data_IF_545281274428
#
_entry.id   IF_545281274428
#
_cell.length_a   1.000
_cell.length_b   1.000
_cell.length_c   1.000
_cell.angle_alpha   90.00
_cell.angle_beta   90.00
_cell.angle_gamma   90.00
#
_symmetry.space_group_name_H-M   'P 1'
#
loop_
_entity.id
_entity.type
_entity.pdbx_description
1 polymer ?
#
# COMPACT_ATOMS: atom_id res chain seq x y z
N UNK A 1 -23.14 22.76 -44.28
CA UNK A 1 -23.96 23.69 -43.48
C UNK A 1 -23.37 23.44 -41.92
N UNK A 2 -22.31 24.43 -41.15
CA UNK A 2 -22.50 25.65 -41.26
C UNK A 2 -21.52 25.65 -40.15
N UNK A 3 -20.43 26.08 -40.07
CA UNK A 3 -19.55 26.78 -39.61
C UNK A 3 -18.76 26.72 -38.11
N UNK A 4 -17.58 27.04 -37.72
CA UNK A 4 -16.61 27.06 -36.63
C UNK A 4 -16.89 28.17 -36.26
N UNK A 5 -16.71 28.71 -34.67
CA UNK A 5 -16.73 29.91 -34.14
C UNK A 5 -14.98 30.06 -33.14
N UNK A 6 -14.65 30.81 -33.86
CA UNK A 6 -13.11 31.32 -33.66
C UNK A 6 -12.73 31.39 -31.87
N UNK A 7 -11.85 31.05 -32.07
CA UNK A 7 -10.53 31.56 -30.90
C UNK A 7 -10.71 33.34 -30.62
N UNK A 8 -10.19 33.83 -29.79
CA UNK A 8 -9.41 34.71 -29.66
C UNK A 8 -7.81 35.04 -29.01
N UNK A 9 -6.39 35.03 -29.51
CA UNK A 9 -5.82 35.14 -28.64
C UNK A 9 -5.44 36.80 -28.64
N UNK A 10 -4.90 36.84 -27.66
CA UNK A 10 -4.16 38.48 -27.03
C UNK A 10 -3.34 37.93 -26.62
N UNK A 11 -2.36 39.72 -26.46
CA UNK A 11 -0.95 39.28 -26.87
C UNK A 11 -0.11 39.88 -25.49
N UNK A 12 1.24 39.51 -25.24
CA UNK A 12 1.94 40.21 -23.92
C UNK A 12 2.03 41.83 -23.90
N UNK A 13 2.73 42.07 -23.04
CA UNK A 13 3.33 43.91 -22.58
C UNK A 13 3.99 43.43 -21.81
N UNK A 14 5.55 43.54 -22.08
CA UNK A 14 6.41 44.31 -21.46
C UNK A 14 6.25 45.82 -21.16
N UNK A 15 6.79 46.27 -20.26
CA UNK A 15 7.96 47.37 -20.33
C UNK A 15 9.13 47.12 -19.41
N UNK A 16 10.28 47.26 -20.29
CA UNK A 16 12.17 47.77 -20.17
C UNK A 16 11.21 48.88 -19.41
N UNK A 17 11.91 49.73 -18.40
CA UNK A 17 12.41 51.42 -17.99
C UNK A 17 13.66 51.40 -17.23
N UNK A 18 14.76 51.64 -18.25
CA UNK A 18 15.62 52.37 -17.52
C UNK A 18 15.85 53.40 -17.16
N UNK A 19 16.40 54.09 -16.29
CA UNK A 19 16.59 55.32 -15.93
C UNK A 19 17.89 56.06 -14.92
N UNK A 20 18.54 56.09 -14.46
CA UNK A 20 19.43 57.53 -14.67
C UNK A 20 20.15 58.20 -13.29
N UNK A 21 21.60 58.05 -13.81
CA UNK A 21 22.30 59.58 -13.17
C UNK A 21 22.02 59.68 -12.23
N UNK A 22 23.24 59.83 -11.36
CA UNK A 22 23.94 60.55 -10.77
C UNK A 22 25.18 61.20 -10.37
N UNK A 23 26.24 61.33 -11.10
CA UNK A 23 27.03 61.60 -10.71
C UNK A 23 27.84 62.80 -10.15
N UNK A 24 28.40 62.96 -8.76
CA UNK A 24 28.89 63.88 -8.31
C UNK A 24 30.31 63.48 -8.05
N UNK A 25 31.21 64.12 -9.05
CA UNK A 25 32.92 64.25 -8.86
C UNK A 25 32.85 65.28 -7.67
N UNK A 26 33.81 65.09 -6.63
CA UNK A 26 34.33 65.82 -5.79
C UNK A 26 36.13 65.18 -5.70
N UNK A 27 36.67 65.78 -6.42
CA UNK A 27 38.08 66.00 -6.45
C UNK A 27 38.71 67.14 -5.01
N UNK A 28 39.29 66.31 -4.06
CA UNK A 28 40.26 66.87 -3.16
C UNK A 28 41.59 66.37 -2.87
N UNK A 29 42.52 66.92 -3.40
CA UNK A 29 43.96 67.16 -3.50
C UNK A 29 44.80 66.27 -1.88
N UNK A 30 45.45 65.92 -1.85
CA UNK A 30 47.19 65.77 -1.34
C UNK A 30 46.91 65.00 0.45
N UNK A 31 47.99 64.29 0.75
CA UNK A 31 48.58 64.29 1.82
C UNK A 31 49.27 62.79 1.59
N UNK A 32 50.26 63.14 1.27
CA UNK A 32 51.51 61.83 1.21
C UNK A 32 51.95 61.64 2.36
N UNK A 33 51.47 61.41 2.74
CA UNK A 33 52.03 60.28 4.68
C UNK A 33 52.39 58.95 4.36
N UNK A 34 54.31 58.48 3.99
CA UNK A 34 54.66 57.70 4.17
C UNK A 34 54.45 57.56 5.49
N UNK A 35 53.98 56.65 6.20
CA UNK A 35 54.04 55.33 7.31
C UNK A 35 55.30 54.36 7.18
N UNK A 36 56.33 54.12 7.99
CA UNK A 36 57.20 52.69 7.95
C UNK A 36 56.43 51.78 7.75
N UNK A 37 56.32 50.52 7.07
CA UNK A 37 56.02 49.45 6.78
C UNK A 37 56.34 48.58 7.96
N UNK A 38 56.12 48.51 9.41
CA UNK A 38 55.87 47.71 10.33
C UNK A 38 55.74 46.38 9.92
N UNK A 39 56.62 45.80 9.70
CA UNK A 39 57.07 44.52 9.20
C UNK A 39 56.56 43.77 10.55
N UNK A 40 55.44 43.82 10.76
CA UNK A 40 55.24 42.93 11.90
C UNK A 40 55.12 41.52 11.71
N UNK A 41 56.01 40.24 11.45
CA UNK A 41 56.39 39.26 11.07
C UNK A 41 55.16 38.55 12.28
N UNK A 42 54.26 37.66 11.53
CA UNK A 42 52.83 37.12 12.01
C UNK A 42 53.81 35.77 12.47
N UNK A 43 54.01 36.39 14.19
CA UNK A 43 54.39 35.07 15.03
C UNK A 43 53.06 34.08 14.99
N UNK A 44 53.20 33.64 14.36
CA UNK A 44 52.04 32.43 15.07
C UNK A 44 51.90 32.40 16.17
N UNK A 45 50.50 33.09 16.54
CA UNK A 45 50.00 33.39 17.87
C UNK A 45 50.00 31.69 18.39
N UNK A 46 50.48 31.11 19.34
CA UNK A 46 50.33 30.14 19.99
C UNK A 46 48.91 29.99 20.58
N UNK A 47 47.88 29.65 19.85
CA UNK A 47 46.65 29.67 20.29
C UNK A 47 46.51 28.63 21.15
N UNK A 48 46.27 28.17 22.53
CA UNK A 48 45.79 27.52 23.00
C UNK A 48 44.31 27.04 23.33
N UNK A 49 43.99 26.18 22.96
CA UNK A 49 41.87 26.05 23.20
C UNK A 49 42.14 24.91 24.25
N UNK A 50 41.25 25.12 24.88
CA UNK A 50 41.08 24.11 25.61
C UNK A 50 39.80 22.85 25.27
N UNK A 51 40.07 21.60 25.48
CA UNK A 51 40.10 20.35 24.91
C UNK A 51 38.04 20.12 25.82
N UNK A 52 37.24 20.56 24.77
CA UNK A 52 35.58 20.49 25.08
C UNK A 52 35.38 18.80 25.57
N UNK A 53 33.92 18.76 26.06
CA UNK A 53 33.52 17.54 26.16
C UNK A 53 32.21 18.15 24.70
N UNK A 54 32.48 16.77 23.82
CA UNK A 54 30.88 16.77 23.26
C UNK A 54 30.31 15.13 23.39
N UNK A 55 29.40 15.71 23.44
CA UNK A 55 28.16 14.35 23.72
C UNK A 55 27.90 13.59 22.25
N UNK A 56 28.50 12.78 21.78
CA UNK A 56 28.55 12.01 20.57
C UNK A 56 27.26 11.02 20.33
N UNK A 57 26.13 11.79 19.92
CA UNK A 57 25.23 10.96 19.63
C UNK A 57 25.85 9.80 18.90
N UNK A 58 25.59 8.40 20.08
CA UNK A 58 25.52 7.52 19.34
C UNK A 58 24.80 6.75 18.38
N UNK A 59 25.05 6.26 17.09
CA UNK A 59 24.16 5.75 15.96
C UNK A 59 24.20 4.14 16.38
N UNK A 60 23.31 3.44 16.39
CA UNK A 60 23.86 2.20 15.52
C UNK A 60 22.58 2.36 13.81
N UNK A 61 23.56 1.01 13.51
CA UNK A 61 23.00 0.91 11.87
C UNK A 61 22.53 -0.27 11.91
N UNK A 62 21.45 -0.59 11.60
CA UNK A 62 20.34 -1.61 11.91
C UNK A 62 19.98 -1.90 10.21
N UNK A 63 19.94 -3.25 9.81
CA UNK A 63 19.52 -3.81 8.51
C UNK A 63 18.14 -4.29 8.71
N UNK A 64 17.49 -3.85 7.71
CA UNK A 64 16.17 -4.25 7.36
C UNK A 64 15.45 -4.90 6.11
N UNK A 65 14.47 -4.86 5.35
CA UNK A 65 14.31 -5.02 3.68
C UNK A 65 13.18 -3.87 3.84
N UNK A 66 13.29 -3.46 2.73
CA UNK A 66 12.34 -2.53 1.66
C UNK A 66 11.26 -3.79 1.58
N UNK A 67 9.93 -2.91 1.89
CA UNK A 67 8.32 -3.47 1.55
C UNK A 67 7.64 -2.69 1.11
N UNK A 68 6.61 -3.42 0.54
CA UNK A 68 5.99 -2.07 -0.56
C UNK A 68 4.80 -1.81 0.63
N UNK A 69 4.45 -0.72 0.37
CA UNK A 69 2.84 -0.43 1.42
C UNK A 69 1.80 -0.74 1.52
N UNK A 70 1.21 -1.24 0.22
CA UNK A 70 0.41 -2.10 0.35
C UNK A 70 1.15 -3.71 -0.96
N UNK A 71 1.02 -4.37 -0.19
CA UNK A 71 0.90 -5.66 -1.15
C UNK A 71 -0.28 -6.87 -0.40
N UNK A 72 -0.40 -7.37 -0.97
CA UNK A 72 -1.60 -8.62 -1.28
C UNK A 72 -1.56 -9.78 -2.03
N UNK A 73 -1.39 -11.30 -1.26
CA UNK A 73 -1.43 -12.05 -2.28
C UNK A 73 -2.84 -12.40 -2.39
N UNK A 74 -3.10 -12.63 -4.21
CA UNK A 74 -4.28 -12.97 -4.32
C UNK A 74 -4.57 -14.77 -4.42
N UNK A 75 -5.52 -15.28 -4.24
CA UNK A 75 -5.70 -16.60 -3.74
C UNK A 75 -7.27 -16.80 -4.34
N UNK A 76 -6.95 -17.89 -4.94
CA UNK A 76 -8.82 -18.69 -5.43
C UNK A 76 -9.30 -18.77 -4.91
N UNK A 77 -10.86 -18.30 -5.13
CA UNK A 77 -12.26 -18.37 -4.57
C UNK A 77 -12.69 -19.91 -4.59
N UNK A 78 -12.82 -20.05 -6.19
CA UNK A 78 -13.19 -21.33 -6.16
C UNK A 78 -11.90 -22.12 -7.11
N UNK A 79 -12.46 -23.68 -6.91
CA UNK A 79 -11.59 -24.67 -7.80
C UNK A 79 -11.81 -24.73 -9.37
N UNK A 80 -10.64 -24.80 -10.18
CA UNK A 80 -10.89 -24.72 -11.37
C UNK A 80 -9.49 -24.50 -11.96
N UNK A 81 -9.45 -24.78 -13.44
CA UNK A 81 -8.56 -24.11 -14.61
C UNK A 81 -7.60 -22.60 -14.39
N UNK A 82 -6.82 -22.70 -14.96
CA UNK A 82 -6.44 -20.95 -15.07
C UNK A 82 -6.51 -20.82 -16.45
N UNK A 83 -7.56 -19.96 -16.86
CA UNK A 83 -7.49 -19.23 -18.80
C UNK A 83 -6.43 -18.60 -18.43
N UNK A 84 -6.76 -17.58 -18.02
CA UNK A 84 -5.77 -16.28 -17.95
C UNK A 84 -5.06 -16.08 -17.06
N UNK A 85 -3.59 -15.62 -16.98
CA UNK A 85 -3.03 -14.59 -16.29
C UNK A 85 -2.81 -13.47 -16.95
N UNK A 86 -2.76 -12.62 -16.69
CA UNK A 86 -2.71 -10.82 -16.98
C UNK A 86 -1.25 -10.65 -17.18
N UNK A 87 -0.11 -10.37 -17.99
CA UNK A 87 0.92 -10.22 -17.87
C UNK A 87 2.02 -10.84 -17.19
N UNK A 88 3.09 -10.69 -16.61
CA UNK A 88 4.31 -11.02 -16.63
C UNK A 88 4.92 -10.17 -15.02
N UNK A 89 5.86 -10.88 -14.88
CA UNK A 89 6.40 -10.13 -13.17
C UNK A 89 6.79 -8.51 -13.72
N UNK A 90 6.59 -7.85 -12.90
CA UNK A 90 6.92 -6.51 -13.24
C UNK A 90 5.92 -5.53 -14.02
N UNK A 91 4.81 -6.01 -14.80
CA UNK A 91 3.77 -5.60 -14.98
C UNK A 91 2.95 -4.67 -14.12
N UNK A 92 2.86 -3.42 -15.03
CA UNK A 92 1.68 -2.85 -13.80
C UNK A 92 0.64 -2.43 -14.33
N UNK A 93 -0.62 -2.79 -13.55
CA UNK A 93 -1.76 -2.86 -13.41
C UNK A 93 -2.71 -1.82 -13.03
N UNK A 94 -4.23 -1.27 -13.27
CA UNK A 94 -4.82 -0.32 -12.83
C UNK A 94 -5.87 -0.79 -11.92
N UNK A 95 -6.26 -0.58 -11.29
CA UNK A 95 -7.91 -0.56 -10.08
C UNK A 95 -8.46 -1.10 -11.44
N UNK A 96 -8.72 -2.45 -10.75
CA UNK A 96 -10.19 -3.17 -11.21
C UNK A 96 -9.34 -3.89 -12.67
N UNK A 97 -8.79 -3.90 -13.05
CA UNK A 97 -8.14 -4.96 -14.13
C UNK A 97 -7.83 -6.27 -13.84
N UNK A 98 -8.15 -7.01 -14.37
CA UNK A 98 -8.61 -8.61 -14.54
C UNK A 98 -7.04 -8.94 -14.39
N UNK A 99 -6.31 -9.52 -13.07
CA UNK A 99 -5.09 -10.16 -13.22
C UNK A 99 -5.18 -11.76 -13.49
N UNK A 100 -6.36 -12.45 -13.09
CA UNK A 100 -6.22 -13.51 -13.02
C UNK A 100 -7.71 -13.93 -13.67
N UNK A 101 -8.14 -15.23 -14.59
CA UNK A 101 -9.30 -15.50 -14.63
C UNK A 101 -9.32 -17.02 -14.64
N UNK A 102 -10.20 -17.72 -14.07
CA UNK A 102 -10.54 -19.16 -13.97
C UNK A 102 -11.44 -19.41 -14.96
N UNK A 103 -11.67 -21.02 -15.92
CA UNK A 103 -12.14 -21.08 -16.89
C UNK A 103 -13.81 -21.04 -16.39
N UNK A 104 -14.52 -20.13 -16.49
CA UNK A 104 -15.88 -20.14 -16.56
C UNK A 104 -16.78 -20.74 -17.31
N UNK A 105 -16.48 -21.71 -18.27
CA UNK A 105 -17.57 -22.12 -18.90
C UNK A 105 -18.71 -22.78 -18.40
N UNK A 106 -18.49 -23.79 -17.97
CA UNK A 106 -19.58 -24.15 -17.01
C UNK A 106 -20.28 -23.67 -16.29
N UNK A 107 -19.96 -22.78 -15.27
CA UNK A 107 -20.51 -21.72 -14.93
C UNK A 107 -21.91 -20.71 -15.42
N UNK A 108 -21.07 -20.59 -16.78
CA UNK A 108 -21.52 -19.63 -18.05
C UNK A 108 -22.64 -20.67 -18.42
N UNK A 109 -22.87 -21.67 -18.76
CA UNK A 109 -23.59 -23.01 -19.26
C UNK A 109 -24.98 -23.51 -18.29
N UNK A 110 -24.32 -23.14 -16.97
CA UNK A 110 -25.29 -23.47 -15.46
C UNK A 110 -26.10 -21.81 -15.97
N UNK A 111 -25.43 -21.12 -15.53
CA UNK A 111 -26.33 -19.39 -15.87
C UNK A 111 -27.86 -19.52 -16.60
N UNK A 112 -27.36 -19.96 -18.14
CA UNK A 112 -28.15 -19.85 -18.92
C UNK A 112 -29.38 -20.98 -18.96
N UNK A 113 -29.28 -21.97 -18.53
CA UNK A 113 -29.91 -23.23 -17.91
C UNK A 113 -31.11 -22.69 -17.10
N UNK A 114 -30.44 -21.91 -16.12
CA UNK A 114 -31.33 -21.24 -14.98
C UNK A 114 -32.34 -20.08 -15.00
N UNK A 115 -31.60 -19.28 -15.95
CA UNK A 115 -31.88 -18.68 -16.80
C UNK A 115 -33.57 -18.57 -17.88
N UNK A 116 -32.92 -19.97 -18.49
CA UNK A 116 -34.67 -20.92 -19.25
C UNK A 116 -35.58 -21.14 -18.07
N UNK A 117 -35.31 -21.95 -17.26
CA UNK A 117 -35.92 -22.35 -15.99
C UNK A 117 -36.72 -20.78 -15.58
N UNK A 118 -35.96 -20.12 -15.16
CA UNK A 118 -36.87 -18.15 -14.46
C UNK A 118 -37.69 -18.11 -15.84
N UNK A 119 -37.33 -18.11 -17.20
CA UNK A 119 -38.55 -17.88 -18.13
C UNK A 119 -39.38 -18.97 -18.11
N UNK A 120 -39.25 -20.30 -17.93
CA UNK A 120 -40.34 -21.00 -18.24
C UNK A 120 -41.49 -20.77 -16.84
N UNK A 121 -40.84 -20.16 -15.56
CA UNK A 121 -41.25 -20.08 -14.48
C UNK A 121 -42.39 -19.09 -14.72
N UNK A 122 -41.65 -18.14 -15.42
CA UNK A 122 -42.57 -16.43 -15.97
C UNK A 122 -43.68 -17.47 -16.26
N UNK A 123 -43.74 -18.02 -17.64
CA UNK A 123 -44.20 -18.33 -18.12
C UNK A 123 -45.47 -18.93 -17.61
N UNK A 124 -45.13 -20.07 -16.67
CA UNK A 124 -46.58 -20.45 -15.90
C UNK A 124 -46.73 -19.52 -15.03
N UNK A 125 -46.49 -18.22 -14.35
CA UNK A 125 -47.16 -17.70 -13.41
C UNK A 125 -47.93 -16.73 -14.30
N UNK A 126 -47.68 -16.64 -15.38
CA UNK A 126 -48.14 -15.83 -16.50
C UNK A 126 -49.85 -16.39 -16.54
N UNK A 127 -49.77 -18.15 -17.31
CA UNK A 127 -50.97 -18.89 -17.35
C UNK A 127 -52.00 -18.97 -16.16
N UNK A 128 -50.80 -19.86 -15.30
CA UNK A 128 -51.10 -19.62 -13.93
C UNK A 128 -52.72 -18.42 -13.10
N UNK A 129 -52.01 -17.01 -13.36
CA UNK A 129 -52.98 -15.99 -13.43
C UNK A 129 -53.73 -15.34 -14.72
N UNK A 130 -53.99 -16.09 -15.37
CA UNK A 130 -54.93 -16.22 -16.76
C UNK A 130 -56.09 -17.32 -15.86
N UNK A 131 -55.60 -18.29 -15.67
CA UNK A 131 -56.85 -19.19 -15.08
C UNK A 131 -57.00 -18.54 -13.83
N UNK A 132 -56.27 -18.35 -12.84
CA UNK A 132 -56.91 -17.61 -11.70
C UNK A 132 -57.91 -16.14 -11.86
N UNK A 133 -57.73 -15.90 -12.85
CA UNK A 133 -58.48 -14.55 -13.11
C UNK A 133 -59.73 -14.61 -14.03
N UNK A 134 -59.87 -15.77 -14.70
CA UNK A 134 -60.91 -16.42 -15.52
C UNK A 134 -61.88 -16.95 -14.28
N UNK A 135 -61.53 -17.81 -13.50
CA UNK A 135 -61.98 -18.36 -11.99
C UNK A 135 -62.83 -17.19 -11.53
N UNK A 136 -62.27 -16.00 -11.25
CA UNK A 136 -63.01 -14.93 -10.37
C UNK A 136 -64.09 -14.20 -11.27
N UNK A 137 -63.66 -14.33 -12.86
CA UNK A 137 -64.44 -13.28 -13.35
C UNK A 137 -65.72 -14.42 -13.87
N UNK A 138 -65.28 -15.22 -14.11
CA UNK A 138 -66.43 -16.30 -14.98
C UNK A 138 -66.42 -17.83 -14.37
N UNK A 139 -66.94 -18.26 -13.21
CA UNK A 139 -66.67 -19.61 -13.25
C UNK A 139 -67.25 -20.21 -14.12
N UNK A 140 -66.58 -21.62 -14.23
CA UNK A 140 -66.83 -22.05 -15.13
C UNK A 140 -67.83 -23.26 -14.53
N UNK A 141 -69.27 -22.59 -15.13
CA UNK A 141 -70.13 -23.89 -14.47
C UNK A 141 -70.16 -25.06 -15.64
N UNK A 142 -69.56 -26.21 -14.79
CA UNK A 142 -69.42 -27.45 -15.23
C UNK A 142 -70.63 -28.38 -15.48
N UNK A 143 -71.83 -27.60 -15.34
CA UNK A 143 -73.42 -27.79 -15.74
C UNK A 143 -73.37 -27.75 -17.25
N UNK A 144 -72.91 -27.33 -18.14
CA UNK A 144 -73.51 -26.97 -19.25
C UNK A 144 -72.69 -27.62 -20.32
N UNK A 145 -71.67 -28.72 -19.82
CA UNK A 145 -71.14 -29.51 -20.48
C UNK A 145 -71.71 -31.19 -20.88
N UNK A 146 -72.94 -31.14 -20.31
CA UNK A 146 -73.75 -32.09 -20.44
C UNK A 146 -74.94 -31.80 -21.09
N UNK A 147 -75.35 -31.14 -21.28
CA UNK A 147 -76.75 -30.74 -22.55
C UNK A 147 -75.76 -30.12 -24.31
N UNK A 148 -75.46 -30.85 -24.96
CA UNK A 148 -75.54 -30.60 -25.77
C UNK A 148 -74.60 -31.36 -27.20
N UNK A 149 -75.14 -32.77 -27.36
CA UNK A 149 -74.48 -33.65 -27.78
C UNK A 149 -75.87 -34.94 -28.36
N UNK A 150 -76.53 -34.79 -29.09
CA UNK A 150 -77.40 -35.93 -29.88
C UNK A 150 -76.37 -36.76 -30.94
N UNK A 151 -76.12 -37.94 -30.05
CA UNK A 151 -75.41 -38.49 -30.38
C UNK A 151 -75.70 -39.80 -29.90
N UNK A 152 -76.59 -40.79 -30.79
CA UNK A 152 -76.99 -42.26 -30.48
C UNK A 152 -76.24 -43.49 -29.49
N UNK A 153 -75.01 -42.91 -29.43
CA UNK A 153 -74.52 -43.36 -28.35
C UNK A 153 -74.28 -43.76 -27.20
N UNK A 154 -74.82 -42.64 -26.60
CA UNK A 154 -74.98 -41.95 -25.04
C UNK A 154 -76.29 -42.83 -24.67
N UNK A 155 -77.03 -43.35 -25.09
CA UNK A 155 -78.57 -44.05 -24.58
C UNK A 155 -78.02 -45.52 -23.91
N UNK A 156 -77.03 -45.76 -24.49
CA UNK A 156 -76.52 -47.52 -24.52
C UNK A 156 -75.38 -47.38 -23.55
N UNK A 157 -74.95 -46.73 -23.19
CA UNK A 157 -73.56 -46.66 -22.41
C UNK A 157 -74.34 -46.49 -20.74
N UNK A 158 -75.71 -45.58 -20.67
CA UNK A 158 -76.33 -45.01 -19.70
C UNK A 158 -76.85 -46.76 -19.06
N UNK A 159 -77.65 -47.52 -19.99
CA UNK A 159 -78.43 -48.68 -19.79
C UNK A 159 -77.38 -49.53 -19.05
N UNK A 160 -76.32 -50.05 -19.75
CA UNK A 160 -75.74 -50.80 -19.18
C UNK A 160 -74.49 -50.83 -18.46
N UNK A 161 -74.07 -49.35 -17.88
CA UNK A 161 -72.65 -48.81 -16.70
C UNK A 161 -73.15 -48.50 -15.87
N UNK A 162 -74.49 -47.87 -15.65
CA UNK A 162 -75.10 -48.17 -13.98
C UNK A 162 -75.89 -49.41 -13.68
N UNK A 163 -74.96 -49.70 -13.20
CA UNK A 163 -75.48 -50.74 -12.12
C UNK A 163 -76.30 -50.60 -10.76
N UNK A 164 -77.23 -50.55 -10.49
CA UNK A 164 -78.43 -50.57 -9.23
C UNK A 164 -77.74 -49.41 -8.10
N UNK A 165 -77.52 -48.94 -7.93
CA UNK A 165 -76.57 -48.35 -6.46
C UNK A 165 -77.61 -46.85 -6.30
N UNK A 166 -78.64 -46.68 -7.49
CA UNK A 166 -79.21 -45.19 -7.26
C UNK A 166 -81.08 -45.10 -6.59
N UNK A 167 -81.02 -46.05 -5.80
CA UNK A 167 -82.62 -46.70 -6.23
C UNK A 167 -82.85 -46.05 -4.40
N UNK A 168 -81.47 -46.14 -3.55
CA UNK A 168 -81.85 -46.21 -1.83
C UNK A 168 -81.31 -45.13 -1.40
N UNK A 169 -80.97 -43.61 -1.70
CA UNK A 169 -81.56 -42.58 -0.84
C UNK A 169 -82.45 -41.27 -1.36
N UNK A 170 -82.98 -40.45 -1.01
CA UNK A 170 -83.56 -39.33 -1.44
C UNK A 170 -82.46 -38.19 -0.31
N UNK A 171 -81.57 -38.63 -0.57
CA UNK A 171 -80.25 -37.15 0.09
C UNK A 171 -80.04 -36.34 -1.08
N UNK A 172 -80.48 -34.91 -0.39
CA UNK A 172 -79.91 -33.77 -1.53
C UNK A 172 -78.70 -33.14 -1.24
N UNK A 173 -77.73 -34.17 -1.74
CA UNK A 173 -76.22 -34.12 -2.19
C UNK A 173 -76.08 -32.85 -3.35
N UNK A 174 -76.93 -31.90 -3.11
CA UNK A 174 -76.79 -30.46 -3.77
C UNK A 174 -75.06 -30.58 -2.86
N UNK A 175 -73.69 -30.37 -3.46
CA UNK A 175 -72.31 -30.31 -3.06
C UNK A 175 -72.78 -28.39 -3.12
N UNK A 176 -72.34 -27.92 -1.83
CA UNK A 176 -72.37 -26.92 -1.53
C UNK A 176 -71.65 -25.67 -2.67
N UNK A 177 -72.00 -25.69 -3.59
CA UNK A 177 -71.60 -24.45 -4.65
C UNK A 177 -70.57 -23.97 -4.45
N UNK A 178 -70.91 -22.72 -2.98
CA UNK A 178 -70.05 -21.93 -2.71
C UNK A 178 -68.30 -22.75 -1.97
N UNK A 179 -68.96 -23.81 -1.28
CA UNK A 179 -67.24 -24.76 -1.20
C UNK A 179 -67.09 -25.01 -2.47
N UNK A 180 -66.99 -25.39 -3.50
CA UNK A 180 -66.25 -26.02 -4.11
C UNK A 180 -65.99 -24.51 -5.36
N UNK A 181 -66.71 -23.97 -5.29
CA UNK A 181 -65.75 -22.45 -5.93
C UNK A 181 -64.72 -21.58 -4.76
N UNK A 182 -64.98 -22.06 -3.55
CA UNK A 182 -64.11 -21.85 -2.74
C UNK A 182 -62.88 -22.63 -2.66
N UNK A 183 -63.01 -23.57 -2.96
CA UNK A 183 -62.08 -24.46 -3.02
C UNK A 183 -61.04 -24.48 -4.39
N UNK A 184 -61.71 -24.30 -5.36
CA UNK A 184 -61.46 -23.97 -6.59
C UNK A 184 -60.30 -22.72 -6.43
N UNK A 185 -60.75 -21.70 -6.00
CA UNK A 185 -60.05 -20.16 -5.95
C UNK A 185 -58.89 -20.43 -4.91
N UNK A 186 -59.20 -20.98 -3.98
CA UNK A 186 -57.48 -21.71 -3.06
C UNK A 186 -56.80 -22.17 -3.77
N UNK A 187 -57.23 -23.56 -4.58
CA UNK A 187 -56.28 -24.23 -5.43
C UNK A 187 -55.77 -23.39 -6.46
N UNK A 188 -56.05 -22.81 -7.25
CA UNK A 188 -55.58 -22.03 -8.19
C UNK A 188 -54.51 -20.52 -7.60
N UNK A 189 -55.21 -20.36 -6.03
CA UNK A 189 -54.60 -19.48 -5.64
C UNK A 189 -52.73 -19.61 -5.06
N UNK A 190 -53.24 -21.32 -4.64
CA UNK A 190 -51.69 -21.83 -4.14
C UNK A 190 -50.86 -22.42 -5.09
N UNK A 191 -52.00 -22.76 -6.47
CA UNK A 191 -50.70 -23.04 -7.64
C UNK A 191 -50.18 -21.73 -7.95
N UNK A 192 -50.49 -20.47 -8.08
CA UNK A 192 -50.03 -19.79 -8.30
C UNK A 192 -48.85 -19.15 -7.66
N UNK A 193 -49.17 -19.21 -5.36
CA UNK A 193 -48.48 -19.08 -5.23
C UNK A 193 -47.14 -19.84 -4.75
N UNK A 194 -47.43 -21.26 -5.24
CA UNK A 194 -46.18 -22.33 -5.31
C UNK A 194 -45.06 -21.71 -6.99
N UNK A 195 -46.17 -21.49 -7.70
CA UNK A 195 -45.28 -21.37 -9.10
C UNK A 195 -44.36 -19.76 -8.81
N UNK A 196 -44.48 -18.60 -7.89
CA UNK A 196 -44.33 -17.81 -7.41
C UNK A 196 -42.89 -17.98 -6.83
N UNK A 197 -43.10 -19.21 -5.73
CA UNK A 197 -42.18 -19.55 -4.98
C UNK A 197 -40.77 -20.43 -5.64
N UNK A 198 -41.33 -21.30 -6.91
CA UNK A 198 -40.50 -21.81 -8.25
C UNK A 198 -39.78 -20.62 -8.57
N UNK A 199 -40.32 -19.31 -8.84
CA UNK A 199 -39.27 -18.22 -9.63
C UNK A 199 -38.42 -17.37 -8.93
N UNK A 200 -38.83 -17.48 -7.48
CA UNK A 200 -38.21 -16.70 -6.44
C UNK A 200 -36.32 -17.68 -6.30
N UNK A 201 -37.22 -19.10 -6.20
CA UNK A 201 -35.73 -19.97 -5.88
C UNK A 201 -35.12 -20.36 -6.86
N UNK A 202 -35.30 -20.07 -8.05
CA UNK A 202 -34.59 -19.74 -9.74
C UNK A 202 -33.74 -18.55 -9.75
N UNK A 203 -34.31 -17.49 -9.08
CA UNK A 203 -34.23 -16.07 -8.76
C UNK A 203 -32.79 -16.35 -7.89
N UNK A 204 -32.87 -17.10 -7.05
CA UNK A 204 -31.33 -16.99 -5.97
C UNK A 204 -30.76 -18.10 -6.50
N UNK A 205 -31.07 -18.84 -7.03
CA UNK A 205 -30.07 -20.09 -7.54
C UNK A 205 -29.08 -19.19 -9.02
N UNK A 206 -30.13 -18.14 -9.77
CA UNK A 206 -28.93 -17.26 -10.78
C UNK A 206 -28.00 -16.76 -9.96
N UNK A 207 -28.31 -15.95 -8.91
CA UNK A 207 -27.74 -15.11 -7.85
C UNK A 207 -26.66 -15.88 -7.56
N UNK A 208 -26.90 -16.84 -7.04
CA UNK A 208 -25.37 -17.96 -6.45
C UNK A 208 -24.43 -18.44 -7.72
N UNK A 209 -25.01 -18.25 -9.02
CA UNK A 209 -24.09 -18.77 -10.11
C UNK A 209 -23.75 -17.41 -10.38
N UNK A 210 -23.71 -16.30 -10.61
CA UNK A 210 -23.47 -14.69 -10.95
C UNK A 210 -22.16 -14.74 -9.68
N UNK A 211 -22.62 -14.65 -8.76
CA UNK A 211 -21.17 -14.55 -7.47
C UNK A 211 -20.34 -15.54 -7.58
N UNK A 212 -20.41 -17.01 -7.78
CA UNK A 212 -19.62 -17.85 -8.74
C UNK A 212 -18.69 -17.29 -9.73
N UNK A 213 -19.45 -16.95 -10.68
CA UNK A 213 -18.64 -16.35 -11.99
C UNK A 213 -18.01 -14.94 -11.15
N UNK A 214 -18.59 -13.85 -10.58
CA UNK A 214 -17.29 -12.76 -9.74
C UNK A 214 -16.09 -13.61 -9.43
N UNK A 215 -16.65 -14.90 -8.40
CA UNK A 215 -15.19 -15.41 -8.16
C UNK A 215 -14.58 -16.37 -8.74
N UNK A 216 -14.62 -16.36 -10.26
CA UNK A 216 -13.76 -16.83 -11.24
C UNK A 216 -12.34 -16.08 -11.57
N UNK A 217 -12.47 -14.81 -11.10
CA UNK A 217 -11.80 -13.59 -12.19
C UNK A 217 -11.08 -12.60 -10.22
N UNK A 218 -9.73 -12.65 -10.65
CA UNK A 218 -9.13 -11.72 -9.71
C UNK A 218 -9.42 -10.28 -9.84
N UNK A 219 -9.42 -9.70 -9.52
CA UNK A 219 -9.15 -8.15 -10.35
C UNK A 219 -8.10 -7.29 -9.40
N UNK A 220 -7.23 -6.66 -9.80
CA UNK A 220 -6.22 -5.67 -9.20
C UNK A 220 -7.11 -4.34 -8.00
N UNK A 221 -6.99 -4.64 -7.02
CA UNK A 221 -7.23 -4.28 -5.65
C UNK A 221 -7.17 -2.24 -5.43
N UNK A 222 -5.81 -1.92 -6.53
CA UNK A 222 -5.41 -0.93 -6.44
C UNK A 222 -4.37 -0.39 -7.60
N UNK A 223 -4.08 0.33 -7.91
CA UNK A 223 -2.99 0.43 -9.09
C UNK A 223 -1.38 0.39 -8.48
N UNK A 224 -1.14 -1.08 -9.01
CA UNK A 224 -0.10 -1.67 -8.89
C UNK A 224 0.74 -2.80 -9.43
N UNK A 225 1.91 -3.68 -9.25
CA UNK A 225 2.44 -4.44 -10.10
C UNK A 225 2.56 -5.82 -9.58
N UNK A 226 2.10 -6.84 -10.20
CA UNK A 226 2.75 -8.41 -10.04
C UNK A 226 4.51 -8.21 -9.54
N UNK A 227 4.19 -8.59 -8.70
CA UNK A 227 5.56 -9.13 -7.69
C UNK A 227 6.12 -10.47 -8.27
N UNK A 228 4.86 -11.60 -7.81
CA UNK A 228 5.55 -12.38 -8.38
C UNK A 228 4.32 -13.53 -8.95
N UNK A 229 4.08 -14.03 -9.69
CA UNK A 229 3.62 -15.34 -10.67
C UNK A 229 3.70 -16.61 -9.78
N UNK A 230 2.82 -17.21 -9.02
CA UNK A 230 2.51 -18.43 -8.43
C UNK A 230 1.88 -19.38 -8.83
N UNK A 231 1.37 -19.22 -9.94
CA UNK A 231 0.67 -21.10 -10.99
C UNK A 231 0.84 -20.32 -12.33
N UNK A 232 0.63 -20.91 -13.12
CA UNK A 232 0.97 -20.95 -14.53
C UNK A 232 -0.37 -21.02 -15.02
N UNK A 233 -1.17 -20.49 -16.73
CA UNK A 233 -1.68 -21.15 -18.08
C UNK A 233 -1.90 -21.92 -17.66
N UNK A 234 -3.14 -22.55 -17.61
CA UNK A 234 -3.55 -24.40 -17.78
C UNK A 234 -3.53 -24.76 -16.65
N UNK A 235 -2.59 -24.45 -15.28
CA UNK A 235 -2.95 -25.10 -14.12
C UNK A 235 -4.28 -24.81 -13.24
N UNK A 236 -4.64 -26.42 -12.56
CA UNK A 236 -5.73 -26.46 -11.67
C UNK A 236 -5.62 -25.90 -10.67
N UNK A 237 -6.46 -24.84 -9.65
CA UNK A 237 -6.32 -24.33 -8.43
C UNK A 237 -7.43 -24.76 -7.49
N UNK A 238 -7.29 -24.92 -6.22
CA UNK A 238 -8.40 -25.30 -5.29
C UNK A 238 -8.20 -23.64 -4.06
N UNK A 239 -9.64 -23.88 -3.84
CA UNK A 239 -9.91 -22.79 -3.05
C UNK A 239 -9.02 -22.44 -1.85
N UNK A 240 -8.33 -21.50 -1.62
CA UNK A 240 -7.21 -20.70 -0.88
C UNK A 240 -5.78 -20.54 -1.23
N UNK A 241 -5.90 -21.28 -2.46
CA UNK A 241 -4.55 -21.58 -3.34
C UNK A 241 -3.92 -20.04 -3.66
N UNK A 242 -2.77 -19.88 -3.27
CA UNK A 242 -2.03 -18.77 -3.79
C UNK A 242 -2.33 -18.34 -5.40
N UNK A 243 -1.91 -17.76 -5.95
CA UNK A 243 -2.37 -17.22 -7.26
C UNK A 243 -0.97 -16.25 -8.07
N UNK A 244 -0.98 -15.30 -7.69
CA UNK A 244 -0.15 -13.77 -7.58
C UNK A 244 0.20 -13.00 -6.15
N UNK A 245 1.35 -12.14 -6.36
CA UNK A 245 1.51 -11.26 -5.56
C UNK A 245 1.49 -9.94 -5.71
N UNK A 246 0.58 -9.21 -5.67
CA UNK A 246 0.83 -8.09 -6.39
C UNK A 246 0.40 -6.84 -5.19
N UNK A 247 1.56 -5.90 -5.45
CA UNK A 247 1.65 -4.71 -4.37
C UNK A 247 1.93 -3.33 -5.41
N UNK A 248 1.51 -2.11 -4.34
CA UNK A 248 1.80 -0.70 -5.32
C UNK A 248 3.38 -0.37 -4.85
N UNK A 249 4.30 -0.17 -5.69
CA UNK A 249 5.74 0.08 -5.99
C UNK A 249 5.67 1.72 -5.48
N UNK A 250 4.72 2.42 -5.88
CA UNK A 250 4.77 3.69 -5.88
C UNK A 250 5.31 4.44 -4.08
N UNK A 251 4.86 3.43 -3.34
CA UNK A 251 5.05 3.68 -1.99
C UNK A 251 5.78 2.65 -1.19
N UNK A 252 6.95 2.86 -0.90
CA UNK A 252 7.66 1.67 -0.61
C UNK A 252 8.33 1.95 1.43
N UNK A 253 8.50 0.99 1.79
CA UNK A 253 8.74 0.73 3.55
C UNK A 253 10.04 0.36 3.52
N UNK A 254 10.69 0.63 4.69
CA UNK A 254 11.82 -0.15 5.13
C UNK A 254 11.06 -0.67 6.47
N UNK A 255 11.23 -1.85 6.57
CA UNK A 255 11.12 -2.88 7.63
C UNK A 255 12.24 -3.04 8.43
N UNK A 256 12.25 -3.00 9.57
CA UNK A 256 13.59 -3.44 10.52
C UNK A 256 13.18 -3.53 12.21
N UNK A 257 14.15 -4.43 12.43
CA UNK A 257 13.69 -4.61 13.71
C UNK A 257 14.48 -4.32 15.07
N UNK A 258 13.82 -3.66 15.80
CA UNK A 258 14.51 -2.76 16.37
C UNK A 258 14.60 -3.23 17.58
N UNK A 259 16.53 -3.25 18.22
CA UNK A 259 16.11 -3.74 19.80
C UNK A 259 15.47 -2.76 20.61
N UNK A 260 14.76 -3.44 21.65
CA UNK A 260 13.46 -2.89 22.81
C UNK A 260 14.66 -1.43 23.40
N UNK A 261 15.70 -2.34 23.39
CA UNK A 261 16.61 -0.86 24.59
C UNK A 261 16.87 0.26 23.54
N UNK A 262 16.87 0.49 22.22
CA UNK A 262 16.45 1.90 21.26
C UNK A 262 15.04 2.21 21.16
N UNK A 263 14.38 1.72 21.62
CA UNK A 263 12.74 1.93 21.40
C UNK A 263 12.66 3.35 21.80
N UNK A 264 13.66 3.85 23.27
CA UNK A 264 13.65 4.93 23.98
C UNK A 264 13.69 6.67 22.70
N UNK A 265 14.38 6.17 21.93
CA UNK A 265 14.94 6.81 20.95
C UNK A 265 14.14 7.42 19.98
N UNK A 266 13.35 6.68 19.29
CA UNK A 266 12.40 6.37 18.24
C UNK A 266 11.11 6.63 18.57
N UNK A 267 10.50 7.66 17.62
CA UNK A 267 9.11 8.41 17.85
C UNK A 267 8.60 8.82 16.39
N UNK A 268 7.46 8.11 16.73
CA UNK A 268 6.34 8.34 15.39
C UNK A 268 6.78 9.76 14.37
N UNK A 269 6.72 9.37 12.87
CA UNK A 269 7.07 10.93 12.34
C UNK A 269 8.41 11.42 12.73
N UNK A 270 9.39 10.97 12.95
CA UNK A 270 10.91 11.23 13.26
C UNK A 270 11.73 11.05 11.89
N UNK A 271 12.62 11.76 11.15
CA UNK A 271 13.21 11.65 9.74
C UNK A 271 14.43 10.37 10.61
N UNK A 272 14.89 9.45 9.72
CA UNK A 272 16.35 8.89 9.94
C UNK A 272 17.33 8.48 8.92
N UNK A 273 18.10 8.53 8.56
CA UNK A 273 19.19 8.65 7.58
C UNK A 273 19.09 7.35 7.35
N UNK A 274 18.48 7.05 6.08
CA UNK A 274 18.60 5.01 5.77
C UNK A 274 19.43 5.23 4.38
N UNK A 275 19.88 4.12 4.60
CA UNK A 275 20.61 3.94 3.52
C UNK A 275 19.96 2.72 2.64
N UNK A 276 20.29 2.56 0.98
CA UNK A 276 19.49 1.52 0.63
C UNK A 276 20.34 1.04 -0.14
N UNK A 277 20.65 -0.32 -0.29
CA UNK A 277 21.71 -1.03 -1.14
C UNK A 277 21.97 -0.63 -2.98
N UNK A 278 20.77 -0.58 -3.51
CA UNK A 278 20.82 -0.03 -4.54
C UNK A 278 21.03 1.35 -4.31
N UNK A 279 21.66 1.57 -5.29
CA UNK A 279 22.59 2.42 -6.26
C UNK A 279 23.39 3.27 -5.07
N UNK A 280 23.64 2.96 -3.64
CA UNK A 280 23.85 3.59 -2.37
C UNK A 280 23.53 4.57 -2.13
N UNK A 281 21.94 4.80 -2.09
CA UNK A 281 21.34 6.11 -2.04
C UNK A 281 21.45 5.84 -0.43
N UNK A 282 21.76 7.24 -0.15
CA UNK A 282 21.16 7.64 1.21
C UNK A 282 19.97 8.74 1.19
N UNK A 283 18.42 8.52 2.09
CA UNK A 283 17.46 9.04 1.80
C UNK A 283 17.71 9.25 3.76
N UNK A 284 16.48 10.20 3.68
CA UNK A 284 15.78 10.60 5.32
C UNK A 284 14.37 9.62 5.28
N UNK A 285 14.35 8.74 6.11
CA UNK A 285 12.78 8.49 6.03
C UNK A 285 12.38 8.22 7.37
N UNK A 286 10.82 8.64 7.29
CA UNK A 286 10.13 8.92 8.38
C UNK A 286 9.49 7.87 9.00
N UNK A 287 9.75 7.55 10.02
CA UNK A 287 8.87 6.50 11.32
C UNK A 287 7.64 6.81 10.81
N UNK A 288 7.27 5.42 10.10
CA UNK A 288 5.38 5.48 9.81
C UNK A 288 4.85 4.61 11.31
N UNK A 289 5.47 3.55 11.60
CA UNK A 289 4.87 2.69 12.35
C UNK A 289 6.11 2.17 12.97
N UNK A 290 5.63 2.03 14.30
CA UNK A 290 5.88 1.09 15.79
C UNK A 290 5.25 0.05 16.41
N UNK A 291 5.64 -0.92 16.01
CA UNK A 291 4.37 -2.16 16.11
C UNK A 291 4.33 -2.54 18.13
N UNK A 292 3.65 -2.36 18.68
CA UNK A 292 3.13 -2.44 20.11
C UNK A 292 3.34 -3.89 20.46
N UNK A 293 4.16 -4.69 19.74
CA UNK A 293 4.72 -6.30 20.30
C UNK A 293 5.59 -6.45 19.97
N UNK A 294 6.47 -7.06 20.74
CA UNK A 294 8.11 -7.22 20.37
C UNK A 294 7.85 -9.03 20.57
N UNK A 295 9.38 -9.20 19.89
CA UNK A 295 9.49 -10.38 19.70
C UNK A 295 9.94 -11.12 20.77
N UNK A 296 9.94 -12.13 21.64
CA UNK A 296 10.38 -12.29 23.03
C UNK A 296 11.50 -12.93 22.71
N UNK A 297 12.42 -14.20 21.58
CA UNK A 297 13.22 -14.60 21.48
C UNK A 297 14.59 -13.52 21.19
N UNK A 298 14.12 -12.58 20.09
CA UNK A 298 14.95 -11.93 19.72
C UNK A 298 15.36 -10.09 20.43
N UNK A 299 14.34 -10.39 21.30
CA UNK A 299 14.30 -8.83 22.56
C UNK A 299 13.91 -7.67 20.91
N UNK A 300 13.12 -7.68 20.02
CA UNK A 300 13.18 -6.66 19.40
C UNK A 300 11.59 -6.29 18.59
N UNK A 301 11.42 -5.23 18.29
CA UNK A 301 10.38 -4.70 17.74
C UNK A 301 10.00 -4.21 16.21
N UNK A 302 9.16 -4.31 15.24
CA UNK A 302 9.34 -4.01 14.29
C UNK A 302 9.03 -2.74 13.97
N UNK A 303 9.89 -1.94 13.48
CA UNK A 303 9.36 -0.41 13.28
C UNK A 303 9.32 -0.34 11.37
N UNK A 304 8.24 0.26 11.19
CA UNK A 304 7.99 0.27 9.26
C UNK A 304 8.67 2.33 9.18
N UNK A 305 9.55 2.45 8.53
CA UNK A 305 10.19 3.73 7.75
C UNK A 305 9.55 3.96 6.53
N UNK A 306 8.60 5.15 6.58
CA UNK A 306 8.24 5.23 4.71
C UNK A 306 9.39 6.32 4.40
N UNK A 307 9.73 5.58 2.49
CA UNK A 307 10.49 6.12 2.08
C UNK A 307 10.24 7.38 1.28
N UNK A 308 10.87 7.80 1.00
CA UNK A 308 10.26 9.08 -0.22
C UNK A 308 9.71 8.57 -1.30
N UNK A 309 9.08 9.06 -2.03
CA UNK A 309 8.64 8.90 -3.69
C UNK A 309 9.61 8.85 -4.17
N UNK A 310 9.71 7.70 -5.26
CA UNK A 310 10.90 8.04 -6.61
C UNK A 310 12.06 7.53 -6.01
N UNK A 311 12.77 6.99 -5.10
CA UNK A 311 13.64 6.15 -4.51
C UNK A 311 13.57 4.96 -5.00
N UNK A 312 15.10 4.72 -6.04
CA UNK A 312 15.43 3.27 -6.25
C UNK A 312 15.09 2.47 -5.60
N UNK A 313 14.57 1.20 -5.72
CA UNK A 313 14.51 -0.01 -4.94
C UNK A 313 13.18 -0.82 -5.19
N UNK A 314 13.06 -1.74 -4.65
CA UNK A 314 11.72 -2.80 -4.66
C UNK A 314 11.58 -3.25 -3.71
N UNK A 315 10.43 -4.29 -3.29
CA UNK A 315 10.71 -4.93 -2.61
C UNK A 315 11.37 -6.43 -2.34
N UNK A 316 11.81 -6.56 -1.09
CA UNK A 316 12.99 -7.35 -0.76
C UNK A 316 14.55 -7.20 -0.92
N UNK A 317 14.80 -6.00 -0.98
CA UNK A 317 15.59 -5.36 -0.83
C UNK A 317 16.21 -4.97 0.30
N UNK A 318 17.55 -5.25 0.59
CA UNK A 318 18.23 -4.86 1.55
C UNK A 318 18.30 -3.36 2.35
N UNK A 319 18.18 -2.49 3.28
CA UNK A 319 18.50 -1.31 3.47
C UNK A 319 18.78 -1.19 5.44
N UNK A 320 19.88 -0.39 5.39
CA UNK A 320 20.44 0.27 6.41
C UNK A 320 19.64 1.18 7.39
N UNK A 321 19.13 0.90 8.69
CA UNK A 321 18.41 2.84 9.33
C UNK A 321 19.33 2.78 10.36
N UNK A 322 19.99 4.02 10.29
CA UNK A 322 20.71 4.71 11.09
C UNK A 322 20.05 5.38 12.62
N UNK A 323 19.91 4.10 13.84
CA UNK A 323 18.96 4.97 14.96
C UNK A 323 20.17 5.08 16.03
N UNK A 324 19.56 6.62 16.51
CA UNK A 324 20.12 7.08 17.30
C UNK A 324 20.17 6.51 19.08
N UNK A 325 21.11 5.98 19.59
CA UNK A 325 21.50 5.38 20.61
C UNK A 325 21.55 6.34 21.74
N UNK A 326 20.63 6.47 23.11
CA UNK A 326 20.81 7.30 23.83
C UNK A 326 21.29 6.99 25.16
N UNK A 327 22.05 5.91 25.13
CA UNK A 327 22.71 4.96 25.60
C UNK A 327 24.13 5.06 25.88
N UNK A 328 24.55 5.65 24.85
CA UNK A 328 25.44 5.98 24.22
C UNK A 328 26.15 7.03 24.80
N UNK A 329 25.15 7.97 25.08
CA UNK A 329 25.22 9.84 25.33
C UNK A 329 25.93 9.95 26.60
N UNK A 330 26.56 8.92 27.27
CA UNK A 330 26.15 9.62 28.83
C UNK A 330 28.38 9.26 28.78
N UNK A 331 28.57 9.27 28.02
CA UNK A 331 30.20 9.18 27.82
C UNK A 331 30.69 10.66 26.83
N UNK A 332 31.08 11.12 27.33
CA UNK A 332 31.57 12.76 26.96
C UNK A 332 33.02 12.62 26.69
N UNK A 333 32.94 12.49 25.06
CA UNK A 333 34.41 12.39 24.25
C UNK A 333 34.97 14.16 24.38
N UNK A 334 36.56 13.55 24.36
CA UNK A 334 36.75 14.61 24.11
C UNK A 334 37.16 15.22 22.77
N UNK A 335 36.48 16.19 22.25
CA UNK A 335 36.39 17.48 21.14
C UNK A 335 37.57 17.86 20.82
N UNK A 336 38.67 18.05 19.70
CA UNK A 336 40.20 18.95 19.13
C UNK A 336 39.67 19.53 17.60
N UNK A 337 39.81 20.81 17.45
CA UNK A 337 39.89 21.36 16.18
C UNK A 337 40.77 20.20 15.65
N UNK A 338 40.23 19.74 14.20
CA UNK A 338 40.80 19.15 13.22
C UNK A 338 42.42 19.59 12.69
N UNK A 339 42.35 20.96 12.79
CA UNK A 339 43.98 21.77 12.64
C UNK A 339 44.77 21.34 14.07
N UNK A 340 44.16 21.18 15.44
CA UNK A 340 45.18 20.78 16.37
C UNK A 340 45.81 19.55 15.98
N UNK A 341 45.60 18.21 14.79
CA UNK A 341 45.92 17.27 15.19
C UNK A 341 47.26 17.33 14.14
N UNK A 342 48.40 16.56 14.31
CA UNK A 342 49.74 16.76 14.25
C UNK A 342 49.71 15.48 13.06
N UNK A 343 49.91 15.21 12.39
CA UNK A 343 50.04 13.47 11.61
C UNK A 343 51.59 13.36 11.68
N UNK A 344 51.77 12.36 11.99
CA UNK A 344 53.78 11.95 12.12
C UNK A 344 53.48 10.52 11.57
N UNK A 345 53.78 10.41 10.29
CA UNK A 345 52.99 9.52 9.64
C UNK A 345 51.61 9.10 9.52
N UNK A 346 51.54 7.63 9.99
CA UNK A 346 50.09 7.15 10.51
C UNK A 346 49.76 7.73 12.07
N UNK A 347 50.44 7.92 12.76
CA UNK A 347 50.25 8.41 14.10
C UNK A 347 49.63 9.62 14.39
N UNK A 348 48.75 10.27 14.46
CA UNK A 348 47.90 11.34 15.19
C UNK A 348 48.39 11.89 16.44
N UNK A 349 48.69 12.94 16.64
CA UNK A 349 49.51 13.66 17.85
C UNK A 349 49.07 15.02 18.15
N UNK A 350 48.84 15.32 19.06
CA UNK A 350 48.79 16.96 19.25
C UNK A 350 49.71 17.67 20.39
N UNK A 351 50.46 18.61 20.65
CA UNK A 351 50.90 19.46 21.17
C UNK A 351 50.02 19.99 22.73
N UNK A 352 50.42 19.35 23.60
CA UNK A 352 49.44 19.40 24.77
C UNK A 352 50.15 20.63 25.73
N UNK A 353 49.61 21.29 26.56
CA UNK A 353 50.24 22.76 27.53
C UNK A 353 50.22 22.47 28.50
N UNK A 354 51.26 22.26 28.76
CA UNK A 354 51.78 21.36 30.40
C UNK A 354 51.39 22.53 31.30
N UNK A 355 51.56 22.75 32.75
CA UNK A 355 51.59 23.38 33.84
C UNK A 355 52.38 24.59 33.86
N UNK A 356 53.70 24.31 33.07
CA UNK A 356 54.56 25.51 33.13
C UNK A 356 54.76 25.60 32.13
N UNK A 357 54.08 25.75 30.81
CA UNK A 357 53.41 26.52 29.62
C UNK A 357 54.52 25.39 28.50
N UNK A 358 55.37 24.73 29.08
CA UNK A 358 56.41 23.36 28.02
C UNK A 358 54.95 22.77 27.17
N UNK A 359 55.98 22.51 25.80
CA UNK A 359 54.91 21.97 24.82
C UNK A 359 55.26 20.12 24.71
N UNK A 360 54.10 19.45 25.14
CA UNK A 360 54.57 17.86 25.33
C UNK A 360 53.85 17.29 24.00
N UNK A 361 54.56 17.11 23.45
CA UNK A 361 53.87 16.29 22.45
C UNK A 361 53.31 14.69 23.22
N UNK A 362 52.36 14.80 22.60
CA UNK A 362 51.56 13.33 23.14
C UNK A 362 50.68 12.75 21.79
N UNK A 363 50.74 11.37 21.68
CA UNK A 363 49.92 10.53 20.99
C UNK A 363 48.97 10.23 21.13
N UNK A 364 47.75 10.66 20.57
CA UNK A 364 46.51 10.24 20.84
C UNK A 364 45.60 8.94 19.67
N UNK A 365 44.88 8.78 20.08
CA UNK A 365 43.74 7.98 19.18
C UNK A 365 42.35 8.91 18.91
N UNK A 366 42.23 9.16 17.41
CA UNK A 366 41.30 9.73 17.04
C UNK A 366 40.04 9.25 16.48
N UNK A 367 38.90 9.60 16.47
CA UNK A 367 37.53 8.90 16.11
C UNK A 367 36.99 9.56 14.91
N UNK A 368 36.11 9.87 15.04
CA UNK A 368 34.75 10.11 13.83
C UNK A 368 34.68 12.03 14.07
N UNK A 369 35.13 12.53 12.84
CA UNK A 369 34.63 13.72 12.91
C UNK A 369 33.50 14.01 13.49
N UNK A 370 33.26 15.45 14.08
CA UNK A 370 31.90 15.79 14.96
C UNK A 370 32.18 16.82 14.32
N UNK A 371 30.35 17.37 13.85
CA UNK A 371 30.51 18.73 13.22
C UNK A 371 31.71 18.71 11.86
N UNK A 372 31.87 20.14 11.22
CA UNK A 372 32.72 20.78 10.19
C UNK A 372 34.01 20.20 10.44
N UNK A 373 34.55 20.87 11.85
CA UNK A 373 36.07 21.12 12.02
C UNK A 373 36.37 20.32 13.30
N UNK A 374 35.86 19.47 13.96
CA UNK A 374 36.31 18.94 15.17
C UNK A 374 35.97 17.85 14.75
N UNK A 375 37.37 16.93 15.49
CA UNK A 375 37.83 15.48 15.66
C UNK A 375 37.15 14.92 17.17
N UNK A 376 36.25 14.00 17.33
CA UNK A 376 36.61 13.05 18.41
C UNK A 376 38.24 12.26 18.62
N UNK A 377 38.76 12.32 20.18
CA UNK A 377 39.70 11.54 20.54
C UNK A 377 39.47 10.84 21.14
N UNK A 378 39.37 9.21 20.91
CA UNK A 378 39.06 8.14 21.69
C UNK A 378 40.05 7.77 23.19
N UNK A 379 41.24 8.49 22.96
CA UNK A 379 41.94 7.97 23.87
C UNK A 379 43.62 9.06 23.83
N UNK A 380 43.96 9.24 25.07
CA UNK A 380 45.54 10.45 25.06
C UNK A 380 45.11 11.67 25.35
N UNK A 381 43.78 12.30 25.76
CA UNK A 381 43.49 13.41 26.22
C UNK A 381 42.09 13.12 27.15
N UNK A 382 42.31 14.41 28.31
CA UNK A 382 41.50 14.24 28.86
C UNK A 382 40.43 15.94 28.93
N UNK A 383 38.89 15.57 29.31
CA UNK A 383 38.41 16.77 29.04
C UNK A 383 39.14 17.99 30.11
N UNK A 384 38.84 19.15 29.14
CA UNK A 384 39.85 20.81 29.92
C UNK A 384 40.98 20.49 29.83
N UNK A 385 41.79 19.22 29.51
CA UNK A 385 43.11 19.77 29.22
C UNK A 385 42.96 20.71 28.03
N UNK A 386 44.80 21.61 28.18
CA UNK A 386 45.09 22.70 27.04
C UNK A 386 45.71 22.18 26.25
N UNK A 387 45.51 22.59 25.06
CA UNK A 387 45.85 21.88 23.70
C UNK A 387 46.66 23.37 22.72
N UNK A 388 47.45 23.20 21.58
CA UNK A 388 47.27 24.39 20.94
C UNK A 388 46.67 24.13 19.53
N UNK A 389 46.06 24.54 19.09
CA UNK A 389 45.16 24.79 17.66
C UNK A 389 46.28 24.60 16.75
N UNK A 390 46.71 24.64 17.07
CA UNK A 390 47.51 24.90 15.33
C UNK A 390 49.47 24.12 16.03
N UNK A 391 49.90 23.43 15.05
CA UNK A 391 51.16 22.98 15.66
C UNK A 391 52.15 23.98 16.01
N UNK A 392 53.02 24.03 16.99
CA UNK A 392 53.70 24.87 16.44
C UNK A 392 54.75 24.99 15.26
N UNK A 393 55.46 26.29 14.44
CA UNK A 393 55.83 26.38 13.45
C UNK A 393 57.13 25.59 13.87
N UNK A 394 58.16 25.09 12.66
CA UNK A 394 58.92 24.09 13.34
C UNK A 394 59.01 22.72 13.61
N UNK A 395 57.63 22.22 13.75
CA UNK A 395 57.23 21.12 14.23
C UNK A 395 56.47 19.84 13.40
N UNK A 396 57.00 20.70 11.86
CA UNK A 396 56.59 20.06 11.01
C UNK A 396 57.60 19.23 10.02
N UNK A 397 57.79 18.19 10.01
CA UNK A 397 58.83 16.75 9.54
C UNK A 397 57.86 16.81 8.90
N UNK A 398 58.93 16.39 7.61
CA UNK A 398 58.73 16.64 6.21
C UNK A 398 56.94 15.21 5.30
N UNK A 399 56.61 14.87 6.92
CA UNK A 399 55.56 13.30 6.94
C UNK A 399 54.43 13.99 6.93
N UNK A 400 53.80 15.13 6.81
CA UNK A 400 52.27 15.65 6.55
C UNK A 400 51.53 15.46 6.15
N UNK A 401 51.97 14.70 5.17
CA UNK A 401 50.79 14.18 4.14
C UNK A 401 49.72 13.10 4.80
N UNK A 402 48.64 13.47 4.74
CA UNK A 402 47.31 12.83 5.24
C UNK A 402 47.57 11.74 4.30
N UNK A 403 47.21 10.03 5.17
CA UNK A 403 46.79 9.11 3.86
C UNK A 403 45.34 9.38 3.53
N UNK A 404 45.27 9.56 1.85
CA UNK A 404 43.96 9.56 1.64
C UNK A 404 42.80 8.50 1.61
#
# INVERSE_FOLDING_TARGET
MGSPVHLPVRPGVHPSIANIFSITLLLLVTGLTVSPANAQGTAGSDQIVTVQASHTAGSVTLGGSVVAFKQVTMTAQIPGRIDLIAGTEGDKFKKGDILVAIDDAQLLAKRREVQSQIAIAQAQIANARVQYNREVWSPQDRSISRSGGMGMPSMFDQMFTQPFSQSVMPGNYGGNRWVDERANLYSRGTQLSQTQGQLAAAQSQLEQIDAKLRDTRSFAPFDGVIIKKLVEKGDTVQPGQPLVEYADLTYLQVQVDVPVRLMGSLSKGMLLPVKIDVGNVRVDARVAQIFPTADPVRHTVTVKFDLPVGVPGGPGMYAEVMVPDQSANNESVPVIPDSAVLWRGSLPAVYVAAADNRKELRLIRVGNYVGKNQIAVLSGLKIGERIYAVPPAGSSSDWSKRPE
#
